data_IF_539240482139
#
_entry.id   IF_539240482139
#
_cell.length_a   1.000
_cell.length_b   1.000
_cell.length_c   1.000
_cell.angle_alpha   90.00
_cell.angle_beta   90.00
_cell.angle_gamma   90.00
#
_symmetry.space_group_name_H-M   'P 1'
#
loop_
_entity.id
_entity.type
_entity.pdbx_description
1 polymer ?
#
# COMPACT_ATOMS: atom_id res chain seq x y z
N UNK A 1 -20.65 -25.86 -23.51
CA UNK A 1 -20.57 -25.58 -21.74
C UNK A 1 -19.99 -24.51 -21.53
N UNK A 2 -20.72 -23.44 -20.91
CA UNK A 2 -19.54 -22.00 -21.18
C UNK A 2 -19.07 -22.24 -19.52
N UNK A 3 -17.81 -22.37 -19.47
CA UNK A 3 -17.27 -22.58 -18.31
C UNK A 3 -17.39 -21.08 -17.67
N UNK A 4 -18.20 -21.45 -16.47
CA UNK A 4 -18.46 -20.02 -15.84
C UNK A 4 -17.05 -20.51 -14.77
N UNK A 5 -16.00 -19.28 -15.20
CA UNK A 5 -14.67 -18.91 -14.46
C UNK A 5 -15.49 -17.80 -13.03
N UNK A 6 -15.38 -19.46 -12.08
CA UNK A 6 -15.52 -19.28 -10.60
C UNK A 6 -14.10 -18.58 -10.41
N UNK A 7 -15.06 -16.53 -10.39
CA UNK A 7 -13.22 -15.93 -9.80
C UNK A 7 -12.90 -16.54 -8.53
N UNK A 8 -11.83 -17.47 -8.41
CA UNK A 8 -10.85 -17.78 -7.42
C UNK A 8 -9.90 -16.80 -6.92
N UNK A 9 -10.37 -15.69 -6.73
CA UNK A 9 -9.31 -15.11 -6.27
C UNK A 9 -10.03 -14.59 -4.83
N UNK A 10 -9.17 -14.15 -3.80
CA UNK A 10 -9.28 -14.38 -2.49
C UNK A 10 -10.37 -13.01 -1.87
N UNK A 11 -9.81 -11.57 -3.14
CA UNK A 11 -10.34 -10.47 -3.07
C UNK A 11 -10.91 -10.20 -4.56
N UNK A 12 -11.84 -8.71 -4.14
CA UNK A 12 -12.63 -8.36 -5.45
C UNK A 12 -11.78 -7.25 -6.14
N UNK A 13 -12.23 -6.70 -7.08
CA UNK A 13 -11.34 -5.78 -7.92
C UNK A 13 -10.61 -4.19 -6.95
N UNK A 14 -11.77 -3.91 -5.98
CA UNK A 14 -11.34 -2.52 -4.90
C UNK A 14 -10.45 -3.13 -4.32
N UNK A 15 -10.37 -4.07 -3.71
CA UNK A 15 -9.09 -4.31 -2.63
C UNK A 15 -7.97 -4.44 -3.00
N UNK A 16 -7.51 -4.80 -4.55
CA UNK A 16 -6.21 -5.14 -5.22
C UNK A 16 -5.88 -3.42 -5.61
N UNK A 17 -6.85 -2.77 -5.95
CA UNK A 17 -6.88 -0.84 -6.46
C UNK A 17 -6.14 -0.54 -5.14
N UNK A 18 -6.75 -0.87 -3.77
CA UNK A 18 -6.76 -0.70 -1.93
C UNK A 18 -5.26 -1.19 -1.93
N UNK A 19 -4.53 -2.45 -2.62
CA UNK A 19 -3.25 -2.76 -2.05
C UNK A 19 -2.35 -2.44 -3.13
N UNK A 20 -2.65 -2.49 -4.27
CA UNK A 20 -1.83 -1.25 -5.25
C UNK A 20 -1.68 0.29 -4.43
N UNK A 21 -1.97 0.80 -4.42
CA UNK A 21 -2.44 2.23 -3.74
C UNK A 21 -1.33 2.40 -2.37
N UNK A 22 -1.83 1.59 -1.52
CA UNK A 22 -1.19 1.51 -0.87
C UNK A 22 0.67 1.18 -0.56
N UNK A 23 0.68 0.05 -1.23
CA UNK A 23 2.34 -0.38 -1.69
C UNK A 23 2.94 0.87 -2.62
N UNK A 24 2.35 1.47 -3.52
CA UNK A 24 2.85 2.68 -4.14
C UNK A 24 3.08 3.78 -2.73
N UNK A 25 2.59 3.76 -1.71
CA UNK A 25 2.71 5.05 -0.69
C UNK A 25 3.84 4.57 -0.04
N UNK A 26 3.82 3.01 0.44
CA UNK A 26 5.18 2.69 0.96
C UNK A 26 6.20 2.93 -0.06
N UNK A 27 5.83 2.59 -0.97
CA UNK A 27 7.46 2.78 -1.92
C UNK A 27 7.88 4.04 -1.51
N UNK A 28 7.10 5.03 -2.36
CA UNK A 28 7.30 6.75 -2.31
C UNK A 28 8.04 7.33 -0.75
N UNK A 29 7.44 6.08 0.43
CA UNK A 29 7.88 6.17 1.59
C UNK A 29 9.86 6.03 1.70
N UNK A 30 10.05 4.91 1.26
CA UNK A 30 11.13 4.77 0.84
C UNK A 30 11.86 5.78 0.18
N UNK A 31 11.63 6.22 -1.40
CA UNK A 31 11.41 6.58 -2.28
C UNK A 31 12.58 7.88 -1.19
N UNK A 32 11.99 8.95 -0.47
CA UNK A 32 11.84 9.97 0.07
C UNK A 32 12.98 9.82 0.89
N UNK A 33 12.87 8.62 1.76
CA UNK A 33 14.31 8.51 2.49
C UNK A 33 15.49 8.27 1.78
N UNK A 34 15.82 7.40 0.47
CA UNK A 34 16.53 7.54 -0.14
C UNK A 34 16.96 8.96 -0.80
N UNK A 35 15.57 10.02 -0.98
CA UNK A 35 16.38 11.16 -1.34
C UNK A 35 17.49 12.37 -0.08
N UNK A 36 16.80 11.84 0.89
CA UNK A 36 16.98 12.39 2.22
C UNK A 36 19.45 12.11 1.92
N UNK A 37 19.49 13.57 2.20
CA UNK A 37 20.77 14.17 1.99
C UNK A 37 22.07 14.09 3.43
N UNK A 38 21.22 14.11 4.16
CA UNK A 38 21.78 14.29 5.66
C UNK A 38 22.46 12.70 6.08
N UNK A 39 23.40 12.65 6.47
CA UNK A 39 24.51 11.06 6.97
C UNK A 39 23.42 10.12 7.52
N UNK A 40 23.11 9.47 6.67
CA UNK A 40 22.01 8.02 8.05
C UNK A 40 20.63 8.85 7.75
N UNK A 41 20.09 9.26 6.98
CA UNK A 41 19.11 10.46 6.85
C UNK A 41 18.27 10.30 7.81
N UNK A 42 19.16 11.34 8.88
CA UNK A 42 18.40 11.64 10.22
C UNK A 42 18.24 13.49 9.55
N UNK A 43 17.85 13.52 8.18
CA UNK A 43 16.96 14.76 7.97
C UNK A 43 15.81 14.60 8.52
N UNK A 44 14.66 15.16 7.89
CA UNK A 44 13.22 15.73 8.20
C UNK A 44 12.68 14.62 7.38
N UNK A 45 13.19 14.35 6.09
CA UNK A 45 12.40 13.81 4.78
C UNK A 45 12.64 11.77 5.48
N UNK A 46 14.06 11.58 5.79
CA UNK A 46 14.40 10.70 6.31
C UNK A 46 14.11 10.14 7.62
N UNK A 47 14.20 10.68 8.53
CA UNK A 47 13.49 10.34 10.23
C UNK A 47 11.82 10.95 10.13
N UNK A 48 11.24 11.79 9.71
CA UNK A 48 9.88 11.84 9.67
C UNK A 48 9.10 11.66 8.95
N UNK A 49 9.17 12.12 7.06
CA UNK A 49 8.49 11.98 6.46
C UNK A 49 8.15 10.55 5.63
N UNK A 50 9.44 9.78 5.75
CA UNK A 50 9.49 8.43 5.43
C UNK A 50 8.83 7.38 6.23
N UNK A 51 8.95 7.47 7.35
CA UNK A 51 7.98 6.94 8.39
C UNK A 51 6.76 7.01 8.30
N UNK A 52 6.14 8.55 8.66
CA UNK A 52 5.26 8.77 8.01
C UNK A 52 4.17 8.15 7.06
N UNK A 53 4.85 8.03 5.85
CA UNK A 53 4.33 7.80 4.64
C UNK A 53 4.11 5.98 4.60
N UNK A 54 5.47 5.27 5.55
CA UNK A 54 4.95 3.82 5.56
C UNK A 54 4.34 3.71 6.61
N UNK A 55 3.71 4.01 7.99
CA UNK A 55 2.59 3.84 8.28
C UNK A 55 0.88 4.43 7.83
N UNK A 56 1.29 5.36 6.73
CA UNK A 56 -0.06 5.16 6.19
C UNK A 56 -0.17 4.51 5.19
N UNK A 57 0.92 4.16 4.36
CA UNK A 57 0.88 3.07 3.29
C UNK A 57 -0.10 1.58 3.76
N UNK A 58 0.80 0.83 5.31
CA UNK A 58 0.65 0.26 6.02
C UNK A 58 -0.42 0.01 6.39
N UNK A 59 -1.45 1.36 7.24
CA UNK A 59 -2.92 1.41 7.31
C UNK A 59 -4.02 1.27 6.08
N UNK A 60 -3.60 1.23 4.88
CA UNK A 60 -4.37 1.49 3.52
C UNK A 60 -4.09 0.10 3.67
N UNK A 61 -3.06 -0.86 3.41
CA UNK A 61 -2.92 -1.89 3.66
C UNK A 61 -3.73 -3.07 4.56
N UNK A 62 -3.80 -2.73 5.48
CA UNK A 62 -4.76 -3.99 6.14
C UNK A 62 -6.33 -2.94 6.22
N UNK A 63 -6.15 -2.05 5.52
CA UNK A 63 -7.82 -1.39 5.35
C UNK A 63 -8.17 -2.26 4.15
N UNK A 64 -7.52 -2.48 3.09
CA UNK A 64 -7.50 -3.22 1.72
C UNK A 64 -7.92 -4.72 2.01
N UNK A 65 -7.20 -5.17 2.97
CA UNK A 65 -7.46 -6.88 3.14
C UNK A 65 -8.71 -6.73 4.22
N UNK A 66 -8.96 -6.06 5.18
CA UNK A 66 -10.16 -6.29 5.68
C UNK A 66 -11.49 -5.70 5.14
N UNK A 67 -11.00 -4.56 4.21
CA UNK A 67 -12.16 -4.68 3.26
C UNK A 67 -12.94 -5.82 2.75
N UNK A 68 -13.57 -6.04 3.65
CA UNK A 68 -14.88 -7.41 2.39
C UNK A 68 -15.79 -6.71 1.89
N UNK A 69 -15.84 -6.47 0.19
CA UNK A 69 -16.29 -6.11 -0.60
C UNK A 69 -17.77 -7.06 -0.52
N UNK A 70 -19.04 -6.63 -0.38
CA UNK A 70 -20.02 -7.18 -0.34
C UNK A 70 -20.00 -7.97 -1.97
N UNK A 71 -19.94 -8.80 -2.49
CA UNK A 71 -19.61 -9.21 -3.39
C UNK A 71 -21.25 -9.25 -4.13
N UNK A 72 -21.33 -7.88 -4.90
CA UNK A 72 -23.01 -7.62 -5.43
C UNK A 72 -23.15 -8.64 -6.52
#
# INVERSE_FOLDING_TARGET
MKQQQTNKLPFCKINYTLLVTGFILIFIGYVLMSLDKEPYGFGTLGITIGPIMLVLGFIIEFFAIMYTAKRK
#
